data_IF_314919729775
#
_entry.id   IF_314919729775
#
_cell.length_a   1.000
_cell.length_b   1.000
_cell.length_c   1.000
_cell.angle_alpha   90.00
_cell.angle_beta   90.00
_cell.angle_gamma   90.00
#
_symmetry.space_group_name_H-M   'P 1'
#
loop_
_entity.id
_entity.type
_entity.pdbx_description
1 polymer ?
#
# COMPACT_ATOMS: atom_id res chain seq x y z
N UNK A 1 12.23 14.89 -58.84
CA UNK A 1 11.60 15.29 -57.54
C UNK A 1 12.37 14.90 -56.22
N UNK A 2 12.98 15.07 -55.29
CA UNK A 2 13.39 14.11 -54.38
C UNK A 2 12.89 14.32 -53.46
N UNK A 3 12.36 13.39 -52.99
CA UNK A 3 11.51 13.08 -51.36
C UNK A 3 12.50 13.59 -50.39
N UNK A 4 12.30 14.88 -49.74
CA UNK A 4 12.14 15.04 -48.48
C UNK A 4 11.71 14.52 -47.42
N UNK A 5 12.12 13.10 -47.08
CA UNK A 5 11.86 12.74 -45.45
C UNK A 5 12.00 13.36 -44.41
N UNK A 6 11.31 14.06 -43.83
CA UNK A 6 11.67 14.21 -42.66
C UNK A 6 12.39 13.63 -41.38
N UNK A 7 13.56 13.87 -41.69
CA UNK A 7 14.42 13.48 -40.58
C UNK A 7 14.11 13.46 -39.16
N UNK A 8 12.90 12.78 -38.48
CA UNK A 8 12.88 13.09 -37.09
C UNK A 8 13.90 12.77 -36.63
N UNK A 9 13.48 13.87 -35.14
CA UNK A 9 15.02 13.97 -34.22
C UNK A 9 15.74 13.23 -33.82
N UNK A 10 16.95 12.41 -33.51
CA UNK A 10 17.41 11.24 -33.16
C UNK A 10 17.12 11.55 -31.13
N UNK A 11 16.28 10.08 -30.98
CA UNK A 11 16.35 9.94 -29.64
C UNK A 11 17.97 10.30 -28.85
N UNK A 12 18.24 11.12 -28.19
CA UNK A 12 19.61 10.45 -26.94
C UNK A 12 18.96 9.45 -26.45
N UNK A 13 19.46 8.54 -26.23
CA UNK A 13 19.84 7.56 -25.55
C UNK A 13 20.79 7.33 -24.35
N UNK A 14 20.09 7.37 -23.20
CA UNK A 14 21.32 7.18 -22.02
C UNK A 14 21.36 5.44 -21.16
N UNK A 15 22.41 4.68 -21.55
CA UNK A 15 22.60 3.49 -20.76
C UNK A 15 23.04 3.27 -19.59
N UNK A 16 22.13 3.32 -18.34
CA UNK A 16 22.68 3.40 -17.00
C UNK A 16 22.92 1.72 -17.18
N UNK A 17 24.22 1.35 -16.19
CA UNK A 17 24.18 0.37 -15.35
C UNK A 17 24.33 -0.08 -14.11
N UNK A 18 23.20 -0.74 -13.71
CA UNK A 18 23.60 -0.77 -12.00
C UNK A 18 23.47 -2.12 -11.38
N UNK A 19 24.00 -2.18 -10.41
CA UNK A 19 24.05 -3.73 -9.21
C UNK A 19 22.65 -4.17 -9.31
N UNK A 20 22.79 -5.24 -8.60
CA UNK A 20 21.12 -5.77 -8.43
C UNK A 20 20.73 -5.26 -7.49
N UNK A 21 21.21 -4.86 -6.28
CA UNK A 21 20.74 -4.09 -4.95
C UNK A 21 20.03 -2.57 -5.52
N UNK A 22 20.94 -1.77 -6.21
CA UNK A 22 20.27 -0.65 -6.64
C UNK A 22 19.36 -0.82 -8.18
N UNK A 23 19.46 -1.57 -8.23
CA UNK A 23 18.42 -1.76 -9.40
C UNK A 23 16.80 -2.28 -8.29
N UNK A 24 16.56 -2.99 -7.62
CA UNK A 24 15.62 -3.36 -6.72
C UNK A 24 15.13 -2.33 -6.44
N UNK A 25 16.24 -1.24 -5.56
CA UNK A 25 15.73 -0.27 -4.54
C UNK A 25 15.20 0.83 -5.60
N UNK A 26 15.09 0.72 -7.32
CA UNK A 26 15.08 2.16 -7.95
C UNK A 26 13.72 1.03 -8.48
N UNK A 27 13.52 -0.18 -8.59
CA UNK A 27 12.00 -1.20 -9.11
C UNK A 27 10.76 -0.60 -8.23
N UNK A 28 11.88 -0.97 -6.60
CA UNK A 28 10.48 -0.49 -5.84
C UNK A 28 9.76 1.14 -5.40
N UNK A 29 10.64 1.93 -5.91
CA UNK A 29 10.66 3.24 -5.91
C UNK A 29 9.52 3.78 -7.34
N UNK A 30 9.98 3.01 -8.33
CA UNK A 30 9.06 3.01 -9.67
C UNK A 30 7.92 2.76 -9.47
N UNK A 31 7.39 1.35 -8.57
CA UNK A 31 6.08 0.77 -8.15
C UNK A 31 5.50 1.77 -6.91
N UNK A 32 6.16 1.61 -6.08
CA UNK A 32 5.73 3.04 -5.10
C UNK A 32 5.00 4.11 -5.59
N UNK A 33 6.39 4.81 -6.35
CA UNK A 33 5.70 6.00 -7.05
C UNK A 33 4.35 6.15 -8.35
N UNK A 34 3.97 4.54 -8.30
CA UNK A 34 3.34 4.63 -9.62
C UNK A 34 4.05 4.87 -10.93
N UNK A 35 5.70 5.14 -11.00
CA UNK A 35 6.05 5.69 -12.16
C UNK A 35 5.44 4.87 -13.78
N UNK A 36 5.32 5.53 -14.74
CA UNK A 36 4.90 4.48 -15.69
C UNK A 36 6.35 4.39 -16.71
N UNK A 37 7.17 4.89 -16.86
CA UNK A 37 8.35 4.86 -17.34
C UNK A 37 9.85 4.84 -16.29
N UNK A 38 10.73 4.11 -16.59
CA UNK A 38 12.36 4.66 -16.20
C UNK A 38 12.46 6.23 -15.80
N UNK A 39 12.03 6.57 -17.32
CA UNK A 39 12.69 7.96 -17.59
C UNK A 39 11.63 9.20 -16.43
N UNK A 40 10.20 8.71 -16.34
CA UNK A 40 9.88 9.27 -15.14
C UNK A 40 10.12 9.47 -13.65
N UNK A 41 10.79 8.44 -13.34
CA UNK A 41 11.48 8.14 -12.29
C UNK A 41 12.40 8.75 -12.26
N UNK A 42 13.22 9.09 -13.28
CA UNK A 42 14.66 9.64 -13.14
C UNK A 42 14.40 11.00 -13.48
N UNK A 43 13.36 11.42 -13.58
CA UNK A 43 13.27 12.94 -14.28
C UNK A 43 12.69 13.44 -12.50
N UNK A 44 11.75 12.38 -11.86
CA UNK A 44 11.59 12.86 -10.63
C UNK A 44 12.98 12.40 -9.87
N UNK A 45 13.17 11.96 -9.60
CA UNK A 45 14.36 11.95 -8.59
C UNK A 45 15.69 13.24 -8.69
N UNK A 46 15.22 13.66 -9.69
CA UNK A 46 16.54 14.65 -10.35
C UNK A 46 15.15 15.81 -9.76
N UNK A 47 14.00 15.92 -9.66
CA UNK A 47 13.61 17.00 -9.32
C UNK A 47 13.92 17.26 -7.55
N UNK A 48 13.97 18.68 -7.76
CA UNK A 48 14.16 18.77 -5.88
C UNK A 48 13.45 18.86 -5.17
N UNK A 49 11.61 18.03 -5.73
CA UNK A 49 10.94 18.01 -5.10
C UNK A 49 10.58 16.86 -4.19
N UNK A 50 10.62 16.92 -2.81
CA UNK A 50 10.46 16.27 -1.69
C UNK A 50 10.21 14.55 -1.73
N UNK A 51 10.89 14.00 -1.40
CA UNK A 51 11.41 12.26 -1.78
C UNK A 51 9.84 11.87 -1.49
N UNK A 52 9.93 10.30 -2.15
CA UNK A 52 9.35 9.43 -2.11
C UNK A 52 8.89 8.93 -0.46
N UNK A 53 7.24 9.42 -0.46
CA UNK A 53 6.61 8.74 0.80
C UNK A 53 7.28 7.28 1.59
N UNK A 54 8.09 7.25 2.06
CA UNK A 54 8.33 5.72 2.89
C UNK A 54 7.03 5.02 2.97
N UNK A 55 7.21 4.11 2.02
CA UNK A 55 5.93 3.09 2.45
C UNK A 55 6.18 1.42 3.12
N UNK A 56 5.60 0.92 3.87
CA UNK A 56 6.11 -0.18 4.26
C UNK A 56 5.36 -1.34 3.16
N UNK A 57 6.00 -2.00 2.55
CA UNK A 57 5.57 -2.97 1.89
C UNK A 57 5.17 -4.58 2.54
N UNK A 58 4.03 -4.70 2.40
CA UNK A 58 3.54 -6.29 3.14
C UNK A 58 3.58 -7.21 1.78
N UNK A 59 4.88 -7.40 1.62
CA UNK A 59 4.80 -8.50 0.25
C UNK A 59 3.80 -9.60 0.45
N UNK A 60 2.70 -9.84 1.28
CA UNK A 60 2.34 -11.52 1.45
C UNK A 60 0.66 -10.74 1.54
N UNK A 61 0.80 -9.69 1.94
CA UNK A 61 -0.46 -8.77 2.39
C UNK A 61 -1.17 -9.65 3.65
N UNK A 62 -0.16 -9.81 4.99
CA UNK A 62 -0.73 -10.42 5.66
C UNK A 62 -1.39 -10.09 6.86
N UNK A 63 -0.26 -9.15 6.74
CA UNK A 63 -0.73 -7.44 7.81
C UNK A 63 -2.55 -7.40 7.56
N UNK A 64 -2.94 -7.16 6.29
CA UNK A 64 -4.20 -6.46 6.01
C UNK A 64 -5.13 -7.34 6.02
N UNK A 65 -4.70 -8.97 5.62
CA UNK A 65 -5.39 -9.91 6.23
C UNK A 65 -5.85 -10.31 7.54
N UNK A 66 -4.63 -9.97 8.62
CA UNK A 66 -5.21 -10.78 10.18
C UNK A 66 -5.70 -9.26 10.36
N UNK A 67 -5.68 -8.27 10.38
CA UNK A 67 -6.80 -7.04 10.41
C UNK A 67 -7.58 -7.13 9.70
N UNK A 68 -8.09 -7.62 8.75
CA UNK A 68 -9.88 -8.22 8.15
C UNK A 68 -10.35 -8.96 9.26
N UNK A 69 -10.10 -10.03 9.72
CA UNK A 69 -10.23 -11.25 10.02
C UNK A 69 -10.37 -10.80 11.66
N UNK A 70 -9.41 -9.57 12.45
CA UNK A 70 -9.70 -9.13 13.69
C UNK A 70 -10.97 -8.32 13.08
N UNK A 71 -10.93 -7.27 12.66
CA UNK A 71 -12.46 -6.78 12.35
C UNK A 71 -13.36 -7.49 12.06
N UNK A 72 -13.23 -8.55 11.86
CA UNK A 72 -14.43 -9.71 11.65
C UNK A 72 -14.79 -10.40 13.04
N UNK A 73 -14.06 -10.50 13.63
CA UNK A 73 -13.95 -10.93 15.03
C UNK A 73 -14.74 -9.67 16.06
N UNK A 74 -13.98 -9.18 16.33
CA UNK A 74 -14.82 -7.91 16.67
C UNK A 74 -16.26 -7.16 16.18
N UNK A 75 -16.55 -7.00 15.20
CA UNK A 75 -18.03 -7.23 15.01
C UNK A 75 -18.72 -8.37 15.47
N UNK A 76 -18.85 -9.54 15.60
CA UNK A 76 -18.94 -10.47 16.36
C UNK A 76 -19.53 -10.37 17.95
N UNK A 77 -18.17 -10.08 18.41
CA UNK A 77 -18.14 -9.99 19.72
C UNK A 77 -18.76 -8.41 20.33
N UNK A 78 -19.07 -7.56 19.23
CA UNK A 78 -20.29 -6.78 19.54
C UNK A 78 -21.11 -6.95 19.41
N UNK A 79 -22.07 -8.12 18.86
CA UNK A 79 -22.97 -8.55 18.65
C UNK A 79 -23.58 -9.27 19.87
N UNK A 80 -22.32 -10.11 19.81
CA UNK A 80 -22.64 -10.98 21.27
C UNK A 80 -22.97 -10.06 22.42
N UNK A 81 -22.04 -9.20 22.71
CA UNK A 81 -22.34 -8.11 23.98
C UNK A 81 -23.57 -7.60 24.02
N UNK A 82 -24.26 -6.68 22.91
CA UNK A 82 -25.19 -6.67 22.55
C UNK A 82 -26.41 -7.59 23.19
N UNK A 83 -26.72 -8.67 22.52
CA UNK A 83 -27.32 -9.59 23.38
C UNK A 83 -27.02 -10.18 24.76
N UNK A 84 -26.04 -10.48 25.40
CA UNK A 84 -25.06 -10.57 26.43
C UNK A 84 -26.27 -9.36 27.49
N UNK A 85 -26.03 -7.81 27.14
CA UNK A 85 -26.24 -6.84 27.91
C UNK A 85 -28.00 -6.68 27.73
N UNK A 86 -28.73 -7.12 27.04
CA UNK A 86 -30.18 -7.42 26.49
C UNK A 86 -30.58 -8.38 27.75
N UNK A 87 -29.37 -9.33 27.96
CA UNK A 87 -29.76 -10.01 28.87
C UNK A 87 -29.35 -9.99 30.20
N UNK A 88 -28.94 -8.86 30.12
CA UNK A 88 -28.43 -8.52 31.90
C UNK A 88 -26.93 -9.23 32.02
N UNK A 89 -26.33 -10.22 31.34
CA UNK A 89 -25.53 -10.78 31.50
C UNK A 89 -24.06 -10.08 31.38
N UNK A 90 -23.93 -8.47 31.21
CA UNK A 90 -22.73 -7.86 30.94
C UNK A 90 -22.92 -6.76 31.37
N UNK A 91 -22.06 -5.74 31.79
CA UNK A 91 -22.42 -4.75 32.24
C UNK A 91 -21.79 -3.74 31.05
N UNK A 92 -22.52 -2.03 30.99
CA UNK A 92 -22.08 -1.46 30.38
C UNK A 92 -20.83 -1.02 30.14
N UNK A 93 -20.24 -0.63 31.07
CA UNK A 93 -18.80 -0.42 30.74
C UNK A 93 -17.73 -1.46 30.19
N UNK A 94 -18.05 -3.15 30.34
CA UNK A 94 -17.44 -3.55 29.59
C UNK A 94 -18.19 -3.67 28.04
N UNK A 95 -19.16 -3.36 27.67
CA UNK A 95 -19.83 -3.02 26.82
C UNK A 95 -18.79 -1.92 25.95
N UNK A 96 -18.76 -0.62 26.69
CA UNK A 96 -17.94 0.35 26.20
C UNK A 96 -16.27 -0.24 25.87
N UNK A 97 -15.91 -1.34 26.61
CA UNK A 97 -14.36 -1.56 26.03
C UNK A 97 -14.23 -2.47 24.79
N UNK A 98 -14.98 -3.00 24.70
CA UNK A 98 -15.46 -3.89 23.47
C UNK A 98 -15.63 -2.56 22.16
N UNK A 99 -16.93 -2.09 22.63
CA UNK A 99 -16.66 -0.86 21.29
C UNK A 99 -15.55 -0.27 21.29
N UNK A 100 -14.65 -0.03 22.38
CA UNK A 100 -12.99 0.53 22.07
C UNK A 100 -11.91 0.25 21.13
N UNK A 101 -11.84 -1.63 21.45
CA UNK A 101 -10.98 -2.25 20.99
C UNK A 101 -11.60 -2.46 19.68
N UNK A 102 -13.13 -2.10 19.30
CA UNK A 102 -13.39 -2.49 17.89
C UNK A 102 -13.03 -0.92 17.03
N UNK A 103 -13.18 -0.22 17.43
CA UNK A 103 -12.37 1.54 16.81
C UNK A 103 -11.09 1.12 16.88
N UNK A 104 -10.61 1.00 17.78
CA UNK A 104 -9.20 0.67 17.34
C UNK A 104 -8.75 -0.07 16.36
N UNK A 105 -8.93 -1.36 15.94
CA UNK A 105 -9.00 -2.26 15.15
C UNK A 105 -9.38 -1.35 14.24
N UNK A 106 -10.38 -0.52 13.62
CA UNK A 106 -10.78 0.48 12.68
C UNK A 106 -9.66 1.22 12.42
N UNK A 107 -9.47 2.03 13.47
CA UNK A 107 -8.01 2.93 13.09
C UNK A 107 -6.65 2.19 12.46
N UNK A 108 -6.39 1.07 13.13
CA UNK A 108 -5.45 0.03 12.46
C UNK A 108 -5.60 0.12 10.86
N UNK A 109 -6.88 -0.84 10.73
CA UNK A 109 -6.94 -0.94 9.12
C UNK A 109 -7.14 0.22 8.15
N UNK A 110 -7.36 1.14 8.62
CA UNK A 110 -7.23 2.25 7.96
C UNK A 110 -6.07 2.98 7.72
N UNK A 111 -4.68 2.72 8.98
CA UNK A 111 -3.79 3.33 8.63
C UNK A 111 -2.79 2.58 7.85
N UNK A 112 -3.06 0.91 7.82
CA UNK A 112 -2.43 -0.30 7.07
C UNK A 112 -2.65 0.10 5.83
N UNK A 113 -3.85 0.51 5.40
CA UNK A 113 -4.53 1.02 3.96
C UNK A 113 -3.85 2.20 3.55
N UNK A 114 -3.63 3.07 4.12
CA UNK A 114 -2.99 4.37 3.88
C UNK A 114 -1.23 4.46 3.77
N UNK A 115 -1.01 3.47 4.19
CA UNK A 115 0.92 3.70 4.84
C UNK A 115 1.18 1.80 4.48
N UNK A 116 0.48 1.17 3.98
CA UNK A 116 0.79 -0.45 3.71
C UNK A 116 0.58 -0.63 2.62
N UNK A 117 1.22 -0.81 1.26
CA UNK A 117 0.85 -1.08 0.23
C UNK A 117 0.42 -2.75 -0.20
N UNK A 118 -0.28 -3.31 -0.58
CA UNK A 118 -0.33 -4.82 -0.41
C UNK A 118 0.38 -5.20 -1.59
N UNK A 119 1.34 -5.92 -1.24
CA UNK A 119 2.70 -6.49 -2.60
C UNK A 119 1.30 -7.54 -2.77
N UNK A 120 0.80 -7.92 -4.18
CA UNK A 120 0.28 -9.05 -4.69
C UNK A 120 1.34 -9.63 -6.17
N UNK A 121 2.52 -10.25 -5.32
CA UNK A 121 3.33 -11.13 -6.51
C UNK A 121 1.85 -11.25 -7.49
N UNK A 122 2.86 -10.92 -8.83
CA UNK A 122 1.81 -11.22 -9.89
C UNK A 122 1.88 -13.26 -9.99
N UNK A 123 0.71 -13.41 -9.65
CA UNK A 123 0.22 -15.16 -9.75
C UNK A 123 1.24 -15.84 -10.91
N UNK A 124 2.28 -16.29 -10.59
CA UNK A 124 2.90 -16.97 -11.09
C UNK A 124 1.62 -17.56 -12.62
N UNK A 125 1.56 -17.60 -14.00
CA UNK A 125 0.50 -18.23 -14.50
C UNK A 125 1.74 -19.80 -14.97
#
# INVERSE_FOLDING_TARGET
MKNNKERKPERKRINIRLDDPVFDELQDLKKLGKFKSWEALILFLMSEKRGLKKVYIDQDGHSVKVLNHLNKYANNLNQLAKVANECKQIDNSELEKIRDFFNQGIKARNYFNKKVIPFYNERKK
#
